data_IF_931149746259
#
_entry.id   IF_931149746259
#
_cell.length_a   1.000
_cell.length_b   1.000
_cell.length_c   1.000
_cell.angle_alpha   90.00
_cell.angle_beta   90.00
_cell.angle_gamma   90.00
#
_symmetry.space_group_name_H-M   'P 1'
#
loop_
_entity.id
_entity.type
_entity.pdbx_description
1 polymer ?
#
# COMPACT_ATOMS: atom_id res chain seq x y z
N UNK A 1 -17.01 10.79 -11.27
CA UNK A 1 -15.48 11.28 -9.79
C UNK A 1 -14.62 9.93 -10.16
N UNK A 2 -13.73 10.22 -10.10
CA UNK A 2 -12.32 8.68 -10.58
C UNK A 2 -12.11 8.58 -8.94
N UNK A 3 -12.91 7.01 -8.33
CA UNK A 3 -12.52 6.74 -7.27
C UNK A 3 -10.77 7.35 -6.30
N UNK A 4 -10.73 7.57 -5.10
CA UNK A 4 -9.04 7.90 -4.91
C UNK A 4 -8.40 6.53 -5.32
N UNK A 5 -7.62 6.28 -5.57
CA UNK A 5 -6.26 5.03 -6.22
C UNK A 5 -6.08 4.50 -4.54
N UNK A 6 -5.96 5.11 -4.06
CA UNK A 6 -5.54 4.50 -2.17
C UNK A 6 -6.95 3.77 -1.65
N UNK A 7 -8.39 4.41 -2.10
CA UNK A 7 -9.72 3.78 -1.48
C UNK A 7 -9.83 2.70 -2.26
N UNK A 8 -9.07 2.33 -3.45
CA UNK A 8 -9.32 1.30 -4.17
C UNK A 8 -8.72 0.03 -4.08
N UNK A 9 -7.42 0.45 -3.67
CA UNK A 9 -6.70 -0.63 -3.29
C UNK A 9 -7.11 -1.19 -1.82
N UNK A 10 -7.45 -0.36 -0.49
CA UNK A 10 -7.74 -0.58 0.72
C UNK A 10 -9.44 -1.93 0.44
N UNK A 11 -10.35 -1.07 -0.48
CA UNK A 11 -11.34 -1.91 -0.56
C UNK A 11 -11.05 -3.41 -1.69
N UNK A 12 -9.95 -3.45 -1.74
CA UNK A 12 -9.35 -4.74 -2.80
C UNK A 12 -8.42 -5.87 -1.29
N UNK A 13 -8.25 -5.05 -0.02
CA UNK A 13 -7.78 -5.82 0.75
C UNK A 13 -7.82 -5.33 1.93
N UNK A 14 -8.62 -6.44 2.74
CA UNK A 14 -9.31 -6.42 4.24
C UNK A 14 -7.63 -6.67 5.01
N UNK A 15 -6.92 -5.73 5.59
CA UNK A 15 -5.75 -5.97 6.56
C UNK A 15 -6.00 -7.17 7.52
N UNK A 16 -6.96 -7.27 7.85
CA UNK A 16 -7.13 -8.35 8.97
C UNK A 16 -7.45 -9.61 8.79
N UNK A 17 -8.32 -10.09 6.97
CA UNK A 17 -8.46 -11.43 6.44
C UNK A 17 -7.95 -11.54 5.14
N UNK A 18 -7.36 -10.54 4.31
CA UNK A 18 -7.01 -11.14 3.37
C UNK A 18 -5.09 -11.52 3.08
N UNK A 19 -5.22 -12.95 2.54
CA UNK A 19 -3.90 -13.36 2.61
C UNK A 19 -2.81 -12.68 2.47
N UNK A 20 -1.31 -12.66 2.76
CA UNK A 20 -0.18 -12.11 2.60
C UNK A 20 -0.07 -12.04 1.49
N UNK A 21 -0.16 -12.77 0.43
CA UNK A 21 0.54 -13.04 -0.70
C UNK A 21 -0.74 -12.27 -1.85
N UNK A 22 -1.91 -12.81 -1.26
CA UNK A 22 -2.80 -11.33 -2.21
C UNK A 22 -2.92 -10.22 -1.87
N UNK A 23 -2.10 -9.62 -0.51
CA UNK A 23 -1.77 -7.93 -0.32
C UNK A 23 -0.24 -7.99 -1.39
N UNK A 24 0.24 -8.94 -1.48
CA UNK A 24 1.66 -8.81 -2.16
C UNK A 24 1.31 -8.77 -3.11
N UNK A 25 0.27 -9.11 -4.19
CA UNK A 25 0.17 -9.07 -5.37
C UNK A 25 -0.95 -7.76 -5.95
N UNK A 26 -1.60 -7.46 -5.09
CA UNK A 26 -1.83 -6.37 -5.36
C UNK A 26 -1.11 -5.03 -5.50
N UNK A 27 -0.37 -5.33 -4.49
CA UNK A 27 0.59 -4.30 -4.31
C UNK A 27 1.60 -4.19 -5.28
N UNK A 28 2.25 -4.87 -6.05
CA UNK A 28 2.94 -5.04 -6.65
C UNK A 28 2.61 -4.69 -7.96
N UNK A 29 1.22 -5.54 -8.58
CA UNK A 29 0.32 -4.71 -9.75
C UNK A 29 0.12 -3.51 -9.80
N UNK A 30 -0.23 -2.63 -8.49
CA UNK A 30 -0.50 -1.36 -8.64
C UNK A 30 0.92 -0.68 -9.28
N UNK A 31 2.20 -0.91 -8.06
CA UNK A 31 3.64 -0.41 -8.43
C UNK A 31 4.05 -0.81 -9.82
N UNK A 32 3.57 -1.45 -10.79
CA UNK A 32 3.43 -1.73 -11.95
C UNK A 32 2.41 -0.89 -12.84
N UNK A 33 1.49 -0.36 -12.58
CA UNK A 33 0.65 -0.23 -13.30
C UNK A 33 0.65 1.59 -13.29
N UNK A 34 1.25 2.25 -11.75
CA UNK A 34 1.29 3.33 -11.90
C UNK A 34 2.54 3.81 -12.09
N UNK A 35 3.36 3.11 -12.07
CA UNK A 35 4.79 3.29 -12.11
C UNK A 35 5.52 4.19 -10.47
N UNK A 36 4.71 3.01 -9.72
CA UNK A 36 5.15 3.29 -8.40
C UNK A 36 6.60 1.92 -8.03
N UNK A 37 6.64 2.15 -6.87
CA UNK A 37 8.25 0.94 -6.51
C UNK A 37 7.78 0.04 -5.56
N UNK A 38 7.60 -1.10 -5.82
CA UNK A 38 7.93 -2.11 -5.15
C UNK A 38 9.11 -2.94 -5.26
N UNK A 39 9.63 -2.60 -4.22
CA UNK A 39 11.05 -3.63 -4.52
C UNK A 39 11.90 -3.96 -3.27
N UNK A 40 12.29 -5.15 -3.42
CA UNK A 40 12.78 -5.95 -2.09
C UNK A 40 14.43 -6.38 -2.23
N UNK A 41 15.06 -5.56 -1.47
CA UNK A 41 16.47 -5.82 -1.57
C UNK A 41 17.15 -7.09 -1.24
N UNK A 42 18.39 -7.75 -1.09
CA UNK A 42 18.90 -8.82 -1.05
C UNK A 42 19.36 -8.65 0.62
N UNK A 43 19.18 -7.84 1.18
CA UNK A 43 19.12 -7.86 2.75
C UNK A 43 18.09 -7.78 3.34
N UNK A 44 16.98 -8.25 2.90
CA UNK A 44 15.63 -8.55 3.08
C UNK A 44 14.42 -7.39 3.34
N UNK A 45 15.48 -5.72 3.06
CA UNK A 45 14.77 -5.03 2.57
C UNK A 45 13.57 -4.22 1.94
N UNK A 46 12.62 -4.01 2.33
CA UNK A 46 11.54 -3.74 1.10
C UNK A 46 11.40 -2.37 1.58
N UNK A 47 10.50 -1.82 0.39
CA UNK A 47 10.46 -0.43 -0.13
C UNK A 47 9.20 -0.64 -1.02
N UNK A 48 8.18 0.10 -0.28
CA UNK A 48 6.95 0.46 -1.36
C UNK A 48 6.56 1.58 -1.29
N UNK A 49 6.62 2.08 -2.63
CA UNK A 49 6.47 3.49 -3.01
C UNK A 49 5.04 3.89 -3.88
N UNK A 50 3.88 3.96 -3.43
CA UNK A 50 2.57 4.11 -4.29
C UNK A 50 1.94 5.03 -4.28
N UNK A 51 1.45 5.54 -5.40
CA UNK A 51 0.63 6.89 -4.36
C UNK A 51 0.36 8.01 -3.37
N UNK A 52 2.12 8.06 -3.90
CA UNK A 52 2.87 8.86 -3.12
C UNK A 52 3.08 8.81 -1.45
N UNK A 53 2.97 7.58 -0.88
CA UNK A 53 3.03 6.82 0.14
C UNK A 53 4.27 5.90 0.24
N UNK A 54 5.25 6.23 1.06
CA UNK A 54 6.45 5.42 0.44
C UNK A 54 6.56 4.88 2.36
N UNK A 55 6.81 3.81 2.09
CA UNK A 55 7.57 2.95 3.80
C UNK A 55 8.52 2.23 3.35
N UNK A 56 9.02 2.07 4.58
CA UNK A 56 10.47 0.82 4.25
C UNK A 56 10.53 -0.07 5.70
N UNK A 57 10.65 -1.08 5.16
CA UNK A 57 10.77 -1.75 6.41
C UNK A 57 11.94 -3.09 6.21
N UNK A 58 12.25 -3.87 6.85
CA UNK A 58 13.36 -5.32 7.25
C UNK A 58 13.08 -6.63 6.20
N UNK A 59 11.52 -6.81 6.38
CA UNK A 59 10.90 -7.56 5.86
C UNK A 59 9.60 -7.11 5.06
N UNK A 60 9.83 -8.09 4.12
CA UNK A 60 8.13 -7.63 3.09
C UNK A 60 7.07 -7.52 3.80
N UNK A 61 6.28 -8.36 4.88
CA UNK A 61 5.18 -8.27 5.88
C UNK A 61 5.03 -7.04 6.46
N UNK A 62 6.09 -6.61 6.75
CA UNK A 62 5.78 -5.67 7.84
C UNK A 62 5.82 -4.18 6.62
N UNK A 63 6.34 -4.20 5.80
CA UNK A 63 6.49 -3.29 4.92
C UNK A 63 4.99 -2.82 4.10
N UNK A 64 4.53 -4.25 3.78
CA UNK A 64 3.34 -4.23 3.32
C UNK A 64 2.07 -3.74 4.47
N UNK A 65 2.59 -4.21 5.77
CA UNK A 65 1.29 -4.07 6.83
C UNK A 65 1.46 -2.06 7.10
N UNK A 66 2.75 -1.67 7.26
CA UNK A 66 2.94 -0.01 7.10
C UNK A 66 2.22 0.56 6.18
N UNK A 67 2.12 -0.10 5.01
CA UNK A 67 1.62 0.57 3.85
C UNK A 67 0.35 0.48 3.80
N UNK A 68 0.00 -0.44 4.40
CA UNK A 68 -2.18 -0.58 4.65
C UNK A 68 -2.36 0.29 5.64
N UNK A 69 -1.49 0.69 7.04
CA UNK A 69 -1.91 1.84 7.99
C UNK A 69 -1.65 2.84 7.29
N UNK A 70 -0.59 3.61 6.52
CA UNK A 70 -0.27 4.73 6.30
C UNK A 70 -1.10 4.98 5.12
N UNK A 71 -2.05 3.74 4.02
CA UNK A 71 -2.72 4.21 3.39
C UNK A 71 -4.24 4.46 4.19
N UNK A 72 -4.41 3.81 4.88
CA UNK A 72 -5.85 4.18 5.71
C UNK A 72 -6.12 5.75 6.70
N UNK A 73 -4.54 6.07 7.24
CA UNK A 73 -4.67 6.77 7.82
C UNK A 73 -4.71 7.95 6.75
N UNK A 74 -4.02 7.51 5.68
CA UNK A 74 -3.93 8.55 4.24
C UNK A 74 -5.62 9.49 4.36
N UNK A 75 -6.06 8.29 4.35
CA UNK A 75 -7.63 8.50 3.40
C UNK A 75 -8.36 9.01 4.25
N UNK A 76 -8.12 8.86 5.89
CA UNK A 76 -9.35 9.06 6.94
C UNK A 76 -8.98 10.47 6.89
N UNK A 77 -7.48 11.32 6.92
CA UNK A 77 -7.04 13.00 6.81
C UNK A 77 -7.74 13.09 5.54
N UNK A 78 -7.75 12.61 4.39
CA UNK A 78 -8.36 13.14 3.39
C UNK A 78 -10.15 13.77 3.32
N UNK A 79 -10.91 12.69 3.91
CA UNK A 79 -12.01 13.01 4.22
C UNK A 79 -12.64 13.84 5.21
N UNK A 80 -11.49 14.02 6.26
CA UNK A 80 -11.83 15.05 6.94
C UNK A 80 -11.48 16.31 6.84
N UNK A 81 -10.80 16.72 5.80
CA UNK A 81 -10.17 17.95 5.23
C UNK A 81 -11.49 18.04 4.02
N UNK A 82 -12.15 17.57 3.50
CA UNK A 82 -13.38 18.00 2.90
C UNK A 82 -14.72 17.62 2.99
N UNK A 83 -15.14 17.55 4.26
CA UNK A 83 -15.95 17.35 5.08
C UNK A 83 -16.55 18.64 5.95
#
# INVERSE_FOLDING_TARGET
MKSDPIQRILNRIDPHTTPFATCHDVLMNEAMETGGTYTVADDGRTVIDIHRLRVTSRNETDAIRLWLRAAATSLSRKQEITS
#
